data_IF_184490876407
#
_entry.id   IF_184490876407
#
_cell.length_a   1.000
_cell.length_b   1.000
_cell.length_c   1.000
_cell.angle_alpha   90.00
_cell.angle_beta   90.00
_cell.angle_gamma   90.00
#
_symmetry.space_group_name_H-M   'P 1'
#
loop_
_entity.id
_entity.type
_entity.pdbx_description
1 polymer ?
#
# COMPACT_ATOMS: atom_id res chain seq x y z
N UNK A 1 7.08 22.64 -7.89
CA UNK A 1 8.17 21.78 -7.28
C UNK A 1 7.35 21.50 -5.88
N UNK A 2 6.78 20.51 -6.14
CA UNK A 2 6.47 19.74 -4.61
C UNK A 2 7.71 19.33 -3.84
N UNK A 3 7.98 20.26 -2.48
CA UNK A 3 9.13 19.55 -1.45
C UNK A 3 8.54 18.89 -0.66
N UNK A 4 8.55 17.10 -0.36
CA UNK A 4 8.03 16.38 0.72
C UNK A 4 8.02 16.88 1.88
N UNK A 5 7.57 17.02 3.27
CA UNK A 5 7.72 16.88 4.46
C UNK A 5 8.74 16.16 5.00
N UNK A 6 9.36 16.62 6.38
CA UNK A 6 10.19 15.78 6.89
C UNK A 6 9.83 14.43 7.22
N UNK A 7 8.51 14.57 7.53
CA UNK A 7 7.84 13.23 8.02
C UNK A 7 8.55 11.82 6.89
N UNK A 8 7.83 12.49 5.89
CA UNK A 8 8.41 11.39 4.35
C UNK A 8 9.64 10.98 4.65
N UNK A 9 10.88 11.20 5.36
CA UNK A 9 12.22 10.43 4.96
C UNK A 9 11.96 10.11 6.27
N UNK A 10 11.33 10.14 7.03
CA UNK A 10 11.35 9.07 8.30
C UNK A 10 10.43 7.86 7.72
N UNK A 11 9.58 8.25 7.06
CA UNK A 11 8.75 6.95 6.60
C UNK A 11 9.14 6.22 5.52
N UNK A 12 10.24 7.05 4.79
CA UNK A 12 11.07 5.82 3.47
C UNK A 12 12.14 5.11 4.48
N UNK A 13 13.15 6.09 5.64
CA UNK A 13 14.13 5.16 6.46
C UNK A 13 13.52 3.82 6.99
N UNK A 14 11.90 3.89 7.58
CA UNK A 14 11.56 2.66 8.56
C UNK A 14 11.47 2.04 7.63
N UNK A 15 11.32 1.53 6.00
CA UNK A 15 11.06 0.53 5.08
C UNK A 15 12.36 0.09 4.40
N UNK A 16 13.06 1.10 4.51
CA UNK A 16 14.76 0.39 4.25
C UNK A 16 15.26 -0.09 5.15
N UNK A 17 15.04 -0.11 6.73
CA UNK A 17 15.52 -0.31 7.56
C UNK A 17 14.92 -1.94 8.28
N UNK A 18 13.36 -1.92 7.84
CA UNK A 18 13.26 -3.00 7.49
C UNK A 18 13.40 -4.10 6.45
N UNK A 19 13.40 -3.52 5.41
CA UNK A 19 13.96 -4.90 4.37
C UNK A 19 15.03 -5.30 4.39
N UNK A 20 15.90 -3.88 4.86
CA UNK A 20 17.59 -4.64 4.85
C UNK A 20 17.86 -5.45 6.35
N UNK A 21 16.53 -5.76 6.87
CA UNK A 21 16.63 -6.56 8.32
C UNK A 21 16.17 -7.86 7.33
N UNK A 22 15.10 -7.82 6.88
CA UNK A 22 14.28 -9.13 6.45
C UNK A 22 14.59 -9.03 4.42
N UNK A 23 15.68 -9.54 4.35
CA UNK A 23 16.00 -9.17 2.77
C UNK A 23 14.74 -10.48 2.13
N UNK A 24 13.77 -11.19 2.71
CA UNK A 24 13.57 -12.17 2.04
C UNK A 24 12.03 -11.93 1.79
N UNK A 25 12.02 -11.38 0.55
CA UNK A 25 10.63 -10.99 -0.45
C UNK A 25 10.41 -11.52 -1.71
N UNK A 26 9.47 -12.31 -1.32
CA UNK A 26 8.94 -12.50 -2.88
C UNK A 26 8.32 -11.81 -3.70
N UNK A 27 8.07 -11.36 -4.92
CA UNK A 27 7.62 -10.47 -5.60
C UNK A 27 7.01 -11.29 -6.45
N UNK A 28 5.92 -11.49 -6.03
CA UNK A 28 4.74 -12.20 -6.99
C UNK A 28 4.14 -11.14 -8.40
N UNK A 29 4.04 -10.11 -8.69
CA UNK A 29 4.01 -9.26 -9.64
C UNK A 29 4.22 -7.92 -9.46
N UNK A 30 5.06 -7.25 -10.39
CA UNK A 30 4.98 -5.37 -10.36
C UNK A 30 3.52 -4.81 -10.89
N UNK A 31 3.06 -4.05 -10.17
CA UNK A 31 1.93 -3.26 -10.64
C UNK A 31 2.12 -2.52 -11.77
N UNK A 32 1.13 -2.90 -12.58
CA UNK A 32 0.79 -2.10 -14.15
C UNK A 32 0.58 -0.56 -13.60
N UNK A 33 1.46 0.78 -14.93
CA UNK A 33 1.43 2.31 -14.64
C UNK A 33 0.25 2.32 -14.95
N UNK A 34 -0.91 1.95 -15.25
CA UNK A 34 -2.25 2.37 -15.40
C UNK A 34 -2.84 2.18 -13.86
N UNK A 35 -2.49 1.04 -13.19
CA UNK A 35 -3.07 1.10 -11.67
C UNK A 35 -2.26 1.54 -10.91
N UNK A 36 -1.13 1.94 -11.07
CA UNK A 36 -0.85 3.13 -10.11
C UNK A 36 -1.12 4.61 -10.51
N UNK A 37 -1.26 4.65 -11.59
CA UNK A 37 -2.27 6.06 -12.47
C UNK A 37 -3.64 6.21 -11.65
N UNK A 38 -4.10 5.34 -11.21
CA UNK A 38 -5.43 5.07 -10.44
C UNK A 38 -5.41 5.62 -9.06
N UNK A 39 -4.18 5.55 -8.78
CA UNK A 39 -3.70 5.98 -7.43
C UNK A 39 -3.10 7.22 -7.07
N UNK A 40 -2.67 8.04 -7.99
CA UNK A 40 -2.22 9.04 -8.48
C UNK A 40 -3.20 10.07 -7.60
N UNK A 41 -2.93 11.35 -7.08
CA UNK A 41 -3.45 12.70 -6.58
C UNK A 41 -4.66 11.42 -5.32
N UNK A 42 -5.07 10.50 -5.14
CA UNK A 42 -5.59 9.72 -4.20
C UNK A 42 -5.07 9.20 -2.92
N UNK A 43 -3.56 8.82 -3.20
CA UNK A 43 -2.28 8.40 -2.34
C UNK A 43 -1.42 9.39 -2.33
N UNK A 44 -0.38 9.33 -1.14
CA UNK A 44 0.65 10.08 -1.58
C UNK A 44 2.02 9.20 -2.22
N UNK A 45 2.29 10.10 -3.00
CA UNK A 45 3.27 9.21 -3.72
C UNK A 45 3.99 8.47 -3.22
N UNK A 46 4.43 8.15 -1.88
CA UNK A 46 5.27 6.96 -1.07
C UNK A 46 4.47 5.71 -1.60
N UNK A 47 3.26 5.09 -0.73
CA UNK A 47 3.38 4.13 -1.19
C UNK A 47 3.01 3.31 -3.00
N UNK A 48 3.18 4.72 -3.79
CA UNK A 48 2.90 3.97 -5.19
C UNK A 48 4.61 4.13 -5.29
N UNK A 49 5.17 4.93 -4.45
CA UNK A 49 7.09 4.03 -5.74
C UNK A 49 7.32 3.06 -4.56
N UNK A 50 6.58 2.78 -3.58
CA UNK A 50 6.91 1.77 -2.61
C UNK A 50 6.55 0.45 -3.43
N UNK A 51 5.16 0.45 -4.07
CA UNK A 51 4.57 -0.88 -4.94
C UNK A 51 5.67 -0.63 -6.26
N UNK A 52 5.57 0.30 -6.68
CA UNK A 52 6.45 0.55 -7.89
C UNK A 52 8.09 -0.35 -7.43
N UNK A 53 8.70 0.22 -7.17
CA UNK A 53 10.23 -0.08 -6.10
C UNK A 53 9.86 -2.32 -5.77
N UNK A 54 9.01 -2.50 -5.36
CA UNK A 54 8.75 -3.93 -4.53
C UNK A 54 7.90 -4.49 -4.87
N UNK A 55 7.14 -4.03 -5.59
CA UNK A 55 6.01 -4.89 -6.20
C UNK A 55 4.62 -5.25 -5.31
N UNK A 56 3.83 -6.19 -5.70
CA UNK A 56 3.07 -7.10 -5.01
C UNK A 56 3.52 -8.78 -4.85
N UNK A 57 3.75 -8.93 -3.21
CA UNK A 57 4.28 -10.09 -2.69
C UNK A 57 4.18 -9.71 -1.23
N UNK A 58 4.45 -11.21 -1.05
CA UNK A 58 4.39 -11.29 0.52
C UNK A 58 5.98 -11.75 0.98
N UNK A 59 6.24 -10.88 2.53
CA UNK A 59 7.63 -10.56 2.97
C UNK A 59 7.55 -11.33 4.43
N UNK A 60 8.43 -10.95 4.63
CA UNK A 60 9.00 -12.13 6.28
C UNK A 60 8.13 -13.36 6.52
N UNK A 61 7.87 -14.65 5.54
CA UNK A 61 7.67 -15.50 5.62
C UNK A 61 5.78 -15.27 5.87
N UNK A 62 5.25 -14.23 5.52
CA UNK A 62 4.02 -14.11 5.44
C UNK A 62 3.58 -13.10 6.49
N UNK A 63 4.20 -12.15 6.83
CA UNK A 63 4.14 -11.30 8.31
C UNK A 63 3.15 -10.03 7.35
N UNK A 64 3.97 -9.97 6.33
CA UNK A 64 3.33 -8.92 5.63
C UNK A 64 3.52 -9.17 3.76
N UNK A 65 2.29 -8.85 3.52
CA UNK A 65 1.85 -8.56 2.13
C UNK A 65 1.58 -7.15 1.38
N UNK A 66 2.08 -6.83 -0.10
CA UNK A 66 1.63 -6.37 -0.58
C UNK A 66 0.66 -6.46 -1.21
N UNK A 67 -0.56 -6.24 -1.60
CA UNK A 67 -1.53 -6.75 -2.09
C UNK A 67 -2.02 -5.52 -3.11
N UNK A 68 -2.72 -5.78 -4.75
CA UNK A 68 -3.22 -5.14 -5.70
C UNK A 68 -4.46 -4.53 -4.38
N UNK A 69 -5.02 -3.73 -3.88
CA UNK A 69 -6.25 -3.13 -3.33
C UNK A 69 -7.25 -3.06 -4.40
N UNK A 70 -7.36 -3.35 -5.84
CA UNK A 70 -8.33 -3.51 -6.32
C UNK A 70 -9.21 -5.36 -6.22
N UNK A 71 -8.05 -5.75 -6.03
CA UNK A 71 -8.47 -7.28 -5.60
C UNK A 71 -9.46 -7.83 -4.47
N UNK A 72 -9.31 -6.35 -3.13
CA UNK A 72 -9.79 -6.87 -2.57
C UNK A 72 -11.33 -5.44 -2.08
N UNK A 73 -11.04 -4.49 -3.32
CA UNK A 73 -12.36 -3.72 -2.89
C UNK A 73 -13.58 -4.12 -2.81
N UNK A 74 -14.37 -5.25 -3.25
CA UNK A 74 -15.32 -5.50 -2.62
C UNK A 74 -15.41 -6.45 -1.52
N UNK A 75 -14.45 -6.11 -1.05
CA UNK A 75 -14.28 -6.68 0.37
C UNK A 75 -14.37 -5.18 1.72
N UNK A 76 -14.13 -4.07 1.08
CA UNK A 76 -14.31 -2.88 1.47
C UNK A 76 -15.57 -2.42 1.29
N UNK A 77 -16.06 -2.49 0.34
CA UNK A 77 -17.27 -2.19 -0.11
C UNK A 77 -18.58 -2.07 0.97
N UNK A 78 -18.53 -3.98 1.26
CA UNK A 78 -19.78 -4.35 2.22
C UNK A 78 -19.60 -3.28 3.93
N UNK A 79 -18.61 -3.85 4.32
CA UNK A 79 -18.37 -2.65 5.89
C UNK A 79 -18.59 -1.53 6.09
N UNK A 80 -17.71 -1.05 4.76
CA UNK A 80 -18.10 0.83 4.87
C UNK A 80 -19.46 0.88 3.96
N UNK A 81 -20.04 0.02 3.35
CA UNK A 81 -22.29 0.74 3.05
C UNK A 81 -22.87 1.16 4.23
N UNK A 82 -22.63 -0.34 5.10
CA UNK A 82 -22.94 0.34 6.38
C UNK A 82 -23.34 1.39 7.14
N UNK A 83 -21.93 1.48 7.26
CA UNK A 83 -21.14 3.05 8.04
C UNK A 83 -22.02 4.24 7.56
N UNK A 84 -22.22 4.47 6.45
CA UNK A 84 -23.06 5.35 5.75
C UNK A 84 -24.50 5.64 5.68
N UNK A 85 -25.25 4.24 6.32
CA UNK A 85 -26.76 4.39 6.45
C UNK A 85 -27.14 4.28 7.89
N UNK A 86 -26.34 4.37 8.75
CA UNK A 86 -26.55 5.06 10.24
C UNK A 86 -27.66 3.69 10.76
N UNK A 87 -26.58 2.36 10.52
CA UNK A 87 -27.06 0.85 11.30
C UNK A 87 -26.00 1.03 12.39
N UNK A 88 -25.97 1.44 13.37
CA UNK A 88 -24.88 1.22 14.51
C UNK A 88 -24.95 -0.05 15.02
N UNK A 89 -24.25 -0.90 14.36
CA UNK A 89 -24.38 -2.37 15.70
C UNK A 89 -23.11 -2.04 16.53
N UNK A 90 -23.55 -1.53 17.30
CA UNK A 90 -22.56 -1.30 18.55
C UNK A 90 -23.52 -0.89 19.49
#
# INVERSE_FOLDING_TARGET
MFTPPAEWFLFKNMFEIFFKKYPEYTIAQKPDKELLGRFEGKLPDQPIDFREAYGFGTYVDGYLKLVNPLDFQSCFDEPYHDSLNGTSFF
#
